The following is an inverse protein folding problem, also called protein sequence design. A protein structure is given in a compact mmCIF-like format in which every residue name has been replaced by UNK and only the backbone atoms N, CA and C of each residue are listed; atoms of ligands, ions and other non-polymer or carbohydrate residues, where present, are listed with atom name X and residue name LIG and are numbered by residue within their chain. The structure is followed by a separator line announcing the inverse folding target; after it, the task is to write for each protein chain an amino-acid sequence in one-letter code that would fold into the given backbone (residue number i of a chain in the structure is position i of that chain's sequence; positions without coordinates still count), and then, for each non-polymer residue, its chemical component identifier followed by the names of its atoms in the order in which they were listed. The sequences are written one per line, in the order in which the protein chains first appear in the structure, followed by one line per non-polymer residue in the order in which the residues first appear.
data_IF_378005214121
#
_entry.id   IF_378005214121
#
_cell.length_a   1.000
_cell.length_b   1.000
_cell.length_c   1.000
_cell.angle_alpha   90.00
_cell.angle_beta   90.00
_cell.angle_gamma   90.00
#
_symmetry.space_group_name_H-M   'P 1'
#
loop_
_entity.id
_entity.type
_entity.pdbx_description
1 polymer ?
#
# COMPACT_ATOMS: atom_id res chain seq x y z
N UNK A 1 2.24 9.25 8.40
CA UNK A 1 2.67 9.99 9.54
C UNK A 1 1.50 9.41 10.40
N UNK A 2 1.96 8.54 11.06
CA UNK A 2 0.75 7.90 11.87
C UNK A 2 1.40 7.70 13.18
N UNK A 3 1.41 9.03 14.62
CA UNK A 3 2.09 8.62 15.80
C UNK A 3 1.17 8.08 16.76
N UNK A 4 1.59 6.47 17.41
CA UNK A 4 0.74 6.36 18.00
C UNK A 4 1.15 6.86 19.55
N UNK A 5 0.01 7.37 20.45
CA UNK A 5 0.33 8.27 21.83
C UNK A 5 0.50 7.30 22.68
N UNK A 6 0.58 6.65 23.14
CA UNK A 6 0.37 5.50 24.39
C UNK A 6 1.15 4.93 24.97
N UNK A 7 2.52 5.46 25.05
CA UNK A 7 3.83 4.67 25.89
C UNK A 7 4.12 5.88 26.57
N UNK A 8 3.60 6.84 26.69
CA UNK A 8 4.16 8.36 27.69
C UNK A 8 3.13 7.97 28.86
N UNK A 9 2.03 7.63 29.16
CA UNK A 9 1.63 7.33 30.24
C UNK A 9 1.38 6.30 31.78
N UNK A 10 2.49 5.21 31.12
CA UNK A 10 2.84 3.97 32.18
C UNK A 10 3.25 4.68 33.00
N UNK A 11 4.96 5.13 32.82
CA UNK A 11 5.94 5.26 34.24
C UNK A 11 5.14 6.13 35.17
N UNK A 12 4.32 7.57 35.32
CA UNK A 12 4.19 8.64 35.96
C UNK A 12 3.17 7.94 37.14
N UNK A 13 2.37 6.97 36.64
CA UNK A 13 1.40 6.60 37.53
C UNK A 13 1.63 5.80 38.33
N UNK A 14 2.80 4.92 38.12
CA UNK A 14 3.00 3.23 38.46
C UNK A 14 3.43 4.07 39.78
N UNK A 15 4.49 5.26 39.92
CA UNK A 15 5.23 4.94 41.80
C UNK A 15 3.81 6.03 42.44
N UNK A 16 2.91 6.65 42.18
CA UNK A 16 2.16 7.37 43.11
C UNK A 16 0.93 6.35 42.90
N UNK A 17 0.76 5.21 42.19
CA UNK A 17 0.10 3.76 42.10
C UNK A 17 0.59 3.03 43.85
N UNK A 18 1.79 2.80 43.83
CA UNK A 18 2.68 1.85 44.43
C UNK A 18 2.23 2.29 46.15
N UNK A 19 2.64 3.54 46.18
CA UNK A 19 2.22 4.47 47.51
C UNK A 19 0.65 4.15 47.57
N UNK A 20 -0.39 4.57 46.69
CA UNK A 20 -1.47 4.08 47.11
C UNK A 20 -1.93 2.50 47.94
N UNK A 21 -0.88 1.88 47.75
CA UNK A 21 -1.44 0.39 48.15
C UNK A 21 -0.55 0.18 49.51
N UNK A 22 0.92 0.54 49.42
CA UNK A 22 1.53 0.03 50.31
C UNK A 22 1.77 1.28 51.97
N UNK A 23 0.89 2.57 51.81
CA UNK A 23 0.59 2.78 53.25
C UNK A 23 -0.45 3.12 53.53
N UNK A 24 -1.48 2.72 52.89
CA UNK A 24 -2.81 1.89 54.16
C UNK A 24 -2.18 -0.03 54.60
N UNK A 25 -1.54 -0.36 53.31
CA UNK A 25 -0.95 -1.87 53.85
C UNK A 25 -0.46 -1.75 54.89
N UNK A 26 0.79 -1.11 54.97
CA UNK A 26 1.91 -1.19 56.53
C UNK A 26 1.13 0.05 57.59
N UNK A 27 0.21 0.75 57.73
CA UNK A 27 -0.73 1.33 58.58
C UNK A 27 -1.53 -0.13 59.00
N UNK A 28 -2.02 0.04 58.14
CA UNK A 28 -2.92 -1.92 59.15
C UNK A 28 -1.91 -3.00 59.41
N UNK A 29 -0.55 -3.31 59.13
CA UNK A 29 0.34 -4.02 59.83
C UNK A 29 0.72 -3.33 61.39
N UNK A 30 0.97 -1.88 61.42
CA UNK A 30 1.10 -1.36 62.47
C UNK A 30 -0.29 -1.55 63.42
N UNK A 31 -1.23 -1.09 63.11
CA UNK A 31 -2.11 -1.86 63.86
C UNK A 31 -2.53 -3.56 64.49
N UNK A 32 -2.03 -4.05 63.51
CA UNK A 32 -2.18 -5.60 63.88
C UNK A 32 -0.88 -5.34 64.71
N UNK A 33 0.60 -5.11 64.97
CA UNK A 33 1.67 -4.97 65.81
C UNK A 33 0.82 -4.59 67.33
N UNK A 34 0.55 -3.64 67.18
CA UNK A 34 -0.43 -2.57 67.96
C UNK A 34 -1.17 -3.33 69.14
N UNK A 35 -1.60 -4.08 68.11
CA UNK A 35 -2.89 -5.21 69.04
C UNK A 35 -2.10 -6.38 69.92
N UNK A 36 -1.13 -6.97 69.17
CA UNK A 36 0.16 -7.60 69.87
C UNK A 36 0.80 -7.51 71.28
N UNK A 37 0.97 -6.33 71.16
CA UNK A 37 1.42 -5.51 72.59
C UNK A 37 0.78 -5.03 73.17
N UNK A 38 -1.15 -4.73 73.53
CA UNK A 38 -1.56 -4.57 73.95
C UNK A 38 -2.15 -6.01 74.39
N UNK A 39 -1.98 -7.40 74.04
CA UNK A 39 -2.69 -8.54 74.10
C UNK A 39 -1.34 -9.08 75.36
N UNK A 40 0.07 -8.45 75.06
CA UNK A 40 0.73 -8.82 75.73
C UNK A 40 0.90 -8.17 76.90
N UNK A 41 0.58 -6.88 77.01
CA UNK A 41 0.46 -6.39 78.29
C UNK A 41 -1.05 -6.33 78.85
N UNK A 42 -2.18 -7.34 78.77
CA UNK A 42 -3.36 -7.09 79.58
C UNK A 42 -2.90 -8.01 80.86
N UNK A 43 -3.19 -7.21 81.48
CA UNK A 43 -3.20 -7.96 83.18
C UNK A 43 -5.04 -8.38 83.11
N UNK A 44 -5.84 -9.72 83.02
CA UNK A 44 -7.08 -9.77 83.25
C UNK A 44 -7.58 -10.02 84.81
N UNK A 45 -8.15 -8.79 85.18
CA UNK A 45 -8.82 -8.85 86.67
C UNK A 45 -9.28 -10.25 87.03
N UNK A 46 -8.83 -11.05 87.89
CA UNK A 46 -9.52 -12.33 88.08
C UNK A 46 -10.89 -12.15 88.72
N UNK A 47 -11.30 -11.13 89.67
CA UNK A 47 -12.52 -11.20 89.68
C UNK A 47 -13.95 -10.43 89.20
N UNK A 48 -12.93 -9.19 88.25
CA UNK A 48 -14.68 -9.32 87.21
C UNK A 48 -14.39 -9.49 85.61
N UNK A 49 -13.33 -10.27 85.00
CA UNK A 49 -12.94 -11.00 84.64
C UNK A 49 -12.94 -9.71 83.21
N UNK A 50 -12.70 -8.59 83.43
CA UNK A 50 -12.82 -7.37 82.40
C UNK A 50 -11.43 -7.19 82.09
N UNK A 51 -11.21 -7.07 80.81
CA UNK A 51 -9.95 -6.30 80.05
C UNK A 51 -9.34 -5.02 80.05
N UNK A 52 -9.20 -4.43 81.22
CA UNK A 52 -8.49 -2.64 80.89
C UNK A 52 -7.87 -2.31 79.86
N UNK A 53 -7.70 -3.13 78.46
CA UNK A 53 -6.89 -2.63 77.57
C UNK A 53 -8.06 -2.68 76.51
N UNK A 54 -9.64 -3.63 76.74
CA UNK A 54 -10.30 -4.00 75.37
C UNK A 54 -10.67 -3.19 74.41
N UNK A 55 -10.78 -1.29 74.72
CA UNK A 55 -11.35 -0.46 73.96
C UNK A 55 -10.20 -0.34 73.11
N UNK A 56 -8.61 -0.21 73.18
CA UNK A 56 -7.67 -0.05 72.53
C UNK A 56 -7.48 -1.09 71.77
N UNK A 57 -7.41 -2.28 72.38
CA UNK A 57 -7.35 -3.34 70.94
C UNK A 57 -9.05 -3.70 70.15
N UNK A 58 -10.06 -3.00 70.79
CA UNK A 58 -11.30 -3.03 69.91
C UNK A 58 -11.14 -2.00 68.71
N UNK A 59 -10.02 -0.75 69.16
CA UNK A 59 -9.63 0.03 68.28
C UNK A 59 -8.44 0.26 67.05
N UNK A 60 -7.87 -0.64 67.48
CA UNK A 60 -6.68 -1.04 66.60
C UNK A 60 -7.37 -2.52 65.76
N UNK A 61 -8.09 -3.25 65.93
CA UNK A 61 -8.89 -4.31 65.00
C UNK A 61 -9.73 -2.86 64.26
N UNK A 62 -9.86 -2.37 64.31
CA UNK A 62 -11.27 -1.51 63.38
C UNK A 62 -10.34 -1.08 62.54
N UNK A 63 -9.73 0.03 62.70
CA UNK A 63 -8.54 0.54 62.14
C UNK A 63 -7.67 -0.49 61.14
N UNK A 64 -7.06 -1.94 61.93
CA UNK A 64 -7.02 -2.27 60.61
C UNK A 64 -7.79 -3.48 59.95
N UNK A 65 -8.64 -2.95 60.24
CA UNK A 65 -9.82 -3.84 58.69
C UNK A 65 -10.19 -2.76 58.04
N UNK A 66 -10.63 -1.44 58.55
CA UNK A 66 -10.60 -0.57 58.26
C UNK A 66 -9.05 -0.09 56.39
N UNK A 67 -7.77 -0.13 57.02
CA UNK A 67 -6.81 -0.14 56.03
C UNK A 67 -6.60 -1.19 55.47
N UNK A 68 -6.88 -2.70 55.50
CA UNK A 68 -6.78 -3.53 54.89
C UNK A 68 -7.70 -3.49 53.34
N UNK A 69 -9.05 -3.35 53.57
CA UNK A 69 -9.98 -3.32 53.13
C UNK A 69 -9.45 -2.37 51.81
N UNK A 70 -9.35 -1.04 52.16
CA UNK A 70 -8.59 -0.22 51.37
C UNK A 70 -7.73 -0.45 50.46
N UNK A 71 -6.76 -1.22 51.19
CA UNK A 71 -5.98 -1.75 50.24
C UNK A 71 -6.33 -2.62 49.27
N UNK A 72 -6.54 -3.72 50.23
CA UNK A 72 -7.84 -4.16 49.05
C UNK A 72 -8.52 -4.34 47.60
N UNK A 73 -9.26 -3.02 48.45
CA UNK A 73 -10.10 -2.37 47.03
C UNK A 73 -8.95 -1.47 45.68
N UNK A 74 -7.84 -0.90 46.65
CA UNK A 74 -7.02 -0.18 45.26
C UNK A 74 -6.23 -1.39 44.31
N UNK A 75 -6.08 -2.77 45.12
CA UNK A 75 -5.10 -3.67 44.33
C UNK A 75 -6.55 -3.88 43.54
N UNK A 76 -7.24 -4.56 43.45
CA UNK A 76 -8.86 -4.89 43.18
C UNK A 76 -8.91 -3.90 41.87
N UNK A 77 -9.13 -2.43 41.41
CA UNK A 77 -9.12 -1.41 40.97
C UNK A 77 -7.62 -1.43 39.99
N UNK A 78 -6.20 -1.56 40.33
CA UNK A 78 -5.29 -1.52 39.42
C UNK A 78 -5.20 -3.01 39.22
N UNK A 79 -5.57 -3.94 39.29
CA UNK A 79 -5.41 -5.31 38.81
C UNK A 79 -6.13 -5.07 37.55
N UNK A 80 -7.83 -4.87 37.43
CA UNK A 80 -8.99 -4.43 36.75
C UNK A 80 -8.31 -3.66 35.66
N UNK A 81 -7.54 -2.18 35.80
CA UNK A 81 -6.90 -1.74 34.79
C UNK A 81 -5.76 -2.19 34.07
N UNK A 82 -4.95 -2.92 34.54
CA UNK A 82 -4.09 -3.46 34.29
C UNK A 82 -4.45 -4.65 33.05
N UNK A 83 -5.79 -5.61 33.78
CA UNK A 83 -6.00 -6.49 32.63
C UNK A 83 -6.99 -5.70 31.38
N UNK A 84 -7.69 -4.59 31.33
CA UNK A 84 -7.66 -4.19 30.64
C UNK A 84 -6.34 -3.55 29.71
N UNK A 85 -5.57 -3.26 30.08
CA UNK A 85 -4.32 -2.38 29.14
C UNK A 85 -3.94 -3.81 28.70
N UNK A 86 -3.79 -4.81 29.12
CA UNK A 86 -3.65 -6.41 28.14
C UNK A 86 -3.89 -6.61 27.19
N UNK A 87 -5.18 -6.50 27.50
CA UNK A 87 -6.38 -7.01 26.35
C UNK A 87 -5.86 -6.13 25.43
N UNK A 88 -5.87 -4.59 25.53
CA UNK A 88 -5.77 -3.40 24.27
C UNK A 88 -4.85 -3.91 24.03
N UNK A 89 -3.51 -4.19 24.71
CA UNK A 89 -2.17 -4.56 24.14
C UNK A 89 -1.95 -5.87 23.29
N UNK A 90 -3.22 -6.84 23.33
CA UNK A 90 -2.90 -7.92 23.00
C UNK A 90 -3.94 -7.25 21.24
N UNK A 91 -4.89 -6.59 21.63
CA UNK A 91 -5.48 -6.60 20.15
C UNK A 91 -4.42 -5.36 19.48
N UNK A 92 -3.79 -4.48 20.15
CA UNK A 92 -2.85 -3.90 18.95
C UNK A 92 -1.70 -4.68 17.94
N UNK A 93 -1.34 -5.51 19.24
CA UNK A 93 -0.57 -6.96 19.03
C UNK A 93 -0.99 -7.08 17.10
N UNK A 94 -2.30 -7.67 17.22
CA UNK A 94 -2.96 -8.36 16.52
C UNK A 94 -2.81 -7.40 15.07
N UNK A 95 -3.61 -6.27 15.04
CA UNK A 95 -3.23 -5.28 14.27
C UNK A 95 -2.71 -4.86 13.66
N UNK A 96 -1.57 -4.64 14.46
CA UNK A 96 0.23 -4.66 13.73
C UNK A 96 0.50 -5.91 13.00
N UNK A 97 0.75 -7.26 13.66
CA UNK A 97 0.57 -8.32 12.79
C UNK A 97 0.10 -8.26 11.67
N UNK A 98 -1.41 -8.05 11.34
CA UNK A 98 -2.13 -7.87 10.04
C UNK A 98 -1.81 -6.76 9.32
N UNK A 99 -1.38 -5.71 9.38
CA UNK A 99 -0.76 -4.40 9.15
C UNK A 99 0.54 -4.87 8.03
N UNK A 100 1.53 -5.57 9.41
CA UNK A 100 2.70 -6.14 8.26
C UNK A 100 2.35 -6.76 7.61
N UNK A 101 1.29 -8.12 7.45
CA UNK A 101 1.00 -9.11 6.40
C UNK A 101 0.68 -8.41 5.12
N UNK A 102 -0.14 -7.34 5.48
CA UNK A 102 -1.03 -7.20 4.39
C UNK A 102 0.34 -6.02 3.41
N UNK A 103 1.14 -5.34 4.26
CA UNK A 103 2.30 -4.31 3.78
C UNK A 103 3.45 -5.38 2.95
N UNK A 104 3.46 -6.50 3.64
CA UNK A 104 4.79 -7.50 2.90
C UNK A 104 3.49 -7.92 1.43
N UNK A 105 2.25 -8.07 1.82
CA UNK A 105 1.85 -8.70 0.10
C UNK A 105 2.21 -7.55 -0.83
N UNK A 106 1.56 -6.56 -0.73
CA UNK A 106 1.67 -5.36 -1.25
C UNK A 106 3.21 -4.96 -2.23
N UNK A 107 4.06 -5.35 -0.91
CA UNK A 107 5.58 -5.22 -1.71
C UNK A 107 5.73 -5.85 -2.77
N UNK A 108 5.44 -7.42 -2.19
CA UNK A 108 5.61 -8.20 -3.29
C UNK A 108 4.67 -8.15 -4.79
N UNK A 109 3.49 -7.95 -4.48
CA UNK A 109 2.74 -7.50 -6.06
C UNK A 109 3.95 -5.99 -6.61
N UNK A 110 3.90 -5.23 -5.93
CA UNK A 110 4.88 -4.18 -6.32
C UNK A 110 5.98 -4.75 -7.13
N UNK A 111 6.61 -6.15 -6.72
CA UNK A 111 8.16 -6.44 -6.94
C UNK A 111 7.67 -7.10 -8.27
N UNK A 112 6.68 -7.55 -8.43
CA UNK A 112 6.23 -8.36 -9.48
C UNK A 112 6.11 -7.36 -10.30
N UNK A 113 4.87 -6.67 -10.59
CA UNK A 113 4.46 -5.14 -11.10
C UNK A 113 6.13 -4.27 -11.78
N UNK A 114 7.08 -4.17 -11.21
CA UNK A 114 8.05 -3.65 -11.01
C UNK A 114 8.60 -4.16 -12.21
N UNK A 115 8.94 -5.77 -11.72
CA UNK A 115 9.29 -6.62 -12.68
C UNK A 115 9.31 -6.45 -13.88
N UNK A 116 7.62 -7.01 -14.50
CA UNK A 116 6.69 -7.06 -15.12
C UNK A 116 7.11 -5.50 -16.24
N UNK A 117 7.10 -4.84 -15.63
CA UNK A 117 7.69 -3.71 -16.00
C UNK A 117 8.70 -3.60 -17.05
N UNK A 118 9.80 -3.67 -16.31
CA UNK A 118 11.04 -3.44 -16.91
C UNK A 118 11.03 -4.57 -17.85
N UNK A 119 10.26 -6.08 -17.92
CA UNK A 119 10.29 -6.83 -19.04
C UNK A 119 9.97 -6.58 -20.09
N UNK A 120 8.46 -5.35 -20.03
CA UNK A 120 8.03 -5.07 -21.22
C UNK A 120 8.97 -3.41 -21.70
N UNK A 121 9.24 -3.15 -20.67
CA UNK A 121 9.95 -1.99 -21.62
C UNK A 121 10.97 -2.56 -21.99
N UNK A 122 12.13 -3.59 -21.56
CA UNK A 122 12.95 -4.35 -22.49
C UNK A 122 12.41 -4.43 -24.12
N UNK A 123 11.55 -5.28 -24.16
CA UNK A 123 10.85 -5.69 -25.21
C UNK A 123 10.44 -4.50 -26.35
N UNK A 124 9.67 -3.48 -25.26
CA UNK A 124 9.61 -2.18 -26.45
C UNK A 124 10.75 -1.49 -27.09
N UNK A 125 11.86 -1.66 -26.04
CA UNK A 125 13.10 -0.88 -26.95
C UNK A 125 13.65 -1.57 -27.76
N UNK A 126 13.94 -3.14 -28.09
CA UNK A 126 14.26 -3.95 -29.25
C UNK A 126 13.02 -4.29 -30.50
N UNK A 127 12.19 -3.80 -30.21
CA UNK A 127 11.10 -3.43 -31.12
C UNK A 127 11.47 -2.20 -31.47
N UNK A 128 11.63 -1.11 -31.24
CA UNK A 128 11.98 0.20 -31.51
C UNK A 128 13.32 -0.04 -32.33
N UNK A 129 14.41 -0.91 -31.59
CA UNK A 129 15.78 -0.62 -32.61
C UNK A 129 15.54 -1.53 -33.76
N UNK A 130 14.68 -1.99 -33.70
CA UNK A 130 14.17 -3.10 -35.15
C UNK A 130 13.60 -2.21 -36.13
N UNK A 131 12.81 -1.48 -35.88
CA UNK A 131 11.88 -0.65 -36.51
C UNK A 131 13.20 0.34 -36.60
N UNK A 132 13.69 1.04 -36.46
CA UNK A 132 14.73 1.88 -36.74
C UNK A 132 16.04 1.32 -37.93
N UNK A 133 16.29 -0.02 -37.72
CA UNK A 133 16.91 -0.50 -38.82
C UNK A 133 16.08 -1.08 -39.73
N UNK A 134 14.70 -1.11 -39.76
CA UNK A 134 13.83 -1.04 -40.70
C UNK A 134 13.37 0.02 -41.54
N UNK A 135 13.28 1.56 -40.92
CA UNK A 135 13.45 2.55 -41.55
C UNK A 135 14.81 2.98 -42.47
N UNK A 136 16.32 2.28 -41.88
CA UNK A 136 17.26 2.53 -41.88
C UNK A 136 17.28 1.61 -43.77
N UNK A 137 17.26 0.64 -43.34
CA UNK A 137 17.07 -0.57 -44.74
C UNK A 137 16.19 0.54 -46.25
N UNK A 138 14.90 0.70 -45.26
CA UNK A 138 13.62 1.06 -46.26
C UNK A 138 14.36 2.42 -47.31
N UNK A 139 15.18 3.19 -46.41
CA UNK A 139 15.77 4.68 -47.14
C UNK A 139 16.77 4.20 -47.67
N UNK A 140 17.60 3.34 -47.29
CA UNK A 140 18.68 2.66 -48.63
C UNK A 140 18.52 2.01 -49.70
N UNK A 141 17.15 1.45 -49.59
CA UNK A 141 16.57 0.68 -51.20
C UNK A 141 16.06 1.98 -51.53
N UNK A 142 15.32 2.65 -51.36
CA UNK A 142 14.73 4.03 -51.91
C UNK A 142 15.97 4.73 -52.73
N UNK A 143 16.72 5.27 -51.85
CA UNK A 143 18.41 5.94 -52.77
C UNK A 143 18.74 5.14 -53.84
N UNK A 144 18.91 3.86 -53.40
CA UNK A 144 19.57 2.59 -54.44
C UNK A 144 18.33 2.83 -55.86
N UNK A 145 16.95 2.87 -55.63
CA UNK A 145 16.47 3.24 -56.57
C UNK A 145 16.26 4.32 -57.69
N UNK A 146 16.06 5.43 -56.55
CA UNK A 146 16.59 6.62 -56.93
C UNK A 146 17.57 6.96 -58.05
N UNK A 147 18.78 6.42 -57.46
CA UNK A 147 19.78 6.26 -58.18
C UNK A 147 19.64 5.59 -59.37
N UNK A 148 19.06 4.38 -59.64
CA UNK A 148 18.77 3.75 -60.72
C UNK A 148 17.69 4.27 -61.73
N UNK A 149 16.90 5.41 -61.22
CA UNK A 149 15.81 6.10 -62.11
C UNK A 149 16.77 6.93 -62.79
N UNK A 150 17.63 7.58 -61.74
CA UNK A 150 18.42 8.62 -62.76
C UNK A 150 19.62 7.85 -63.53
N UNK A 151 19.46 7.14 -63.47
CA UNK A 151 20.43 6.19 -64.80
C UNK A 151 19.32 5.34 -65.55
N UNK A 152 18.40 5.45 -65.97
CA UNK A 152 17.33 4.69 -66.48
C UNK A 152 16.56 5.67 -67.00
N UNK A 153 16.18 6.32 -68.52
CA UNK A 153 15.75 7.53 -68.93
C UNK A 153 14.31 6.26 -68.97
N UNK A 154 13.50 5.75 -68.25
CA UNK A 154 12.10 5.43 -68.83
C UNK A 154 11.29 5.08 -67.49
N UNK A 155 10.38 6.35 -67.54
CA UNK A 155 9.20 7.11 -66.80
C UNK A 155 8.24 5.82 -66.31
N UNK A 156 8.26 4.49 -66.85
CA UNK A 156 7.41 3.44 -66.55
C UNK A 156 7.72 2.38 -65.27
N UNK A 157 8.88 2.25 -65.27
CA UNK A 157 9.48 1.64 -63.94
C UNK A 157 9.03 2.10 -62.31
N UNK A 158 8.20 3.29 -62.02
CA UNK A 158 8.37 4.13 -60.94
C UNK A 158 6.96 3.58 -60.44
N UNK A 159 6.05 3.05 -61.19
CA UNK A 159 5.25 2.36 -60.38
C UNK A 159 4.64 1.44 -59.37
N UNK A 160 5.81 0.39 -59.79
CA UNK A 160 6.08 -1.09 -59.71
C UNK A 160 6.74 -1.35 -57.98
N UNK A 161 7.83 -0.50 -58.37
CA UNK A 161 8.88 -0.13 -56.59
C UNK A 161 8.27 0.48 -55.39
N UNK A 162 7.25 1.51 -55.42
CA UNK A 162 6.88 1.83 -54.28
C UNK A 162 5.66 0.35 -53.66
N UNK A 163 5.31 -0.36 -54.61
CA UNK A 163 4.60 -1.77 -53.86
C UNK A 163 4.53 -2.80 -53.51
N UNK A 164 6.05 -2.83 -54.08
CA UNK A 164 6.78 -4.13 -53.76
C UNK A 164 7.68 -4.08 -52.26
N UNK A 165 7.54 -3.16 -51.39
CA UNK A 165 7.42 -2.86 -50.25
C UNK A 165 6.85 -3.32 -48.88
N UNK A 166 6.84 -4.76 -48.64
CA UNK A 166 6.15 -5.27 -47.90
C UNK A 166 6.62 -4.78 -46.64
N UNK A 167 6.40 -3.67 -46.14
CA UNK A 167 6.97 -2.92 -44.55
C UNK A 167 5.79 -2.78 -43.36
N UNK A 168 4.74 -2.48 -44.05
CA UNK A 168 3.41 -1.87 -43.17
C UNK A 168 3.21 -3.36 -42.01
N UNK A 169 3.22 -4.58 -43.15
CA UNK A 169 2.76 -5.99 -41.69
C UNK A 169 3.43 -6.12 -40.92
N UNK A 170 4.54 -5.80 -40.29
CA UNK A 170 5.60 -6.75 -39.69
C UNK A 170 5.58 -5.68 -38.44
N UNK A 171 5.21 -4.21 -38.17
CA UNK A 171 5.68 -3.58 -37.21
C UNK A 171 3.89 -3.58 -36.65
N UNK A 172 2.84 -3.84 -37.15
CA UNK A 172 1.38 -3.69 -36.59
C UNK A 172 1.44 -4.85 -35.67
N UNK A 173 2.42 -6.28 -35.57
CA UNK A 173 2.19 -6.89 -34.53
C UNK A 173 2.66 -7.19 -33.27
N UNK A 174 3.85 -6.07 -33.21
CA UNK A 174 4.43 -6.00 -31.62
C UNK A 174 3.87 -4.83 -30.93
N UNK A 175 3.50 -3.70 -31.43
CA UNK A 175 2.70 -2.68 -30.81
C UNK A 175 1.64 -3.36 -30.23
N UNK A 176 0.50 -4.39 -31.12
CA UNK A 176 -0.60 -4.41 -30.86
C UNK A 176 -0.30 -5.43 -29.23
N UNK A 177 0.87 -6.50 -29.16
CA UNK A 177 1.30 -6.96 -28.04
C UNK A 177 1.45 -6.09 -26.72
N UNK A 178 1.62 -4.90 -26.91
CA UNK A 178 2.40 -4.61 -25.61
C UNK A 178 1.10 -3.42 -24.86
N UNK A 179 0.04 -3.20 -25.40
CA UNK A 179 -0.60 -2.41 -24.53
C UNK A 179 -2.25 -3.16 -24.19
N UNK A 180 -2.36 -3.55 -22.82
CA UNK A 180 -3.31 -4.18 -22.41
C UNK A 180 -4.86 -3.87 -22.79
N UNK A 181 -5.57 -4.35 -23.63
CA UNK A 181 -7.26 -3.81 -23.21
C UNK A 181 -7.71 -2.66 -23.78
N UNK A 182 -6.99 -1.74 -23.50
CA UNK A 182 -8.01 -0.36 -23.35
C UNK A 182 -7.34 0.88 -24.89
N UNK A 183 -6.29 -0.05 -25.25
CA UNK A 183 -5.79 1.04 -26.24
C UNK A 183 -6.21 0.50 -27.79
N UNK A 184 -6.88 -0.41 -27.81
CA UNK A 184 -6.79 -1.78 -28.99
C UNK A 184 -8.42 -0.99 -29.77
N UNK A 185 -9.15 -0.22 -28.94
CA UNK A 185 -10.60 -0.06 -29.27
C UNK A 185 -10.12 1.32 -29.85
N UNK A 186 -9.64 2.23 -29.26
CA UNK A 186 -9.08 3.86 -30.01
C UNK A 186 -8.09 3.89 -31.11
N UNK A 187 -7.19 2.93 -31.07
CA UNK A 187 -6.16 2.27 -32.22
C UNK A 187 -6.90 1.98 -33.64
N UNK A 188 -8.13 1.04 -33.43
CA UNK A 188 -8.55 0.30 -33.98
C UNK A 188 -9.94 1.35 -34.76
N UNK A 189 -10.68 2.34 -33.92
CA UNK A 189 -11.16 3.10 -34.84
C UNK A 189 -10.05 4.19 -35.42
N UNK A 190 -8.94 4.84 -35.15
CA UNK A 190 -8.18 5.38 -36.23
C UNK A 190 -7.80 4.74 -37.28
N UNK A 191 -7.67 3.66 -36.99
CA UNK A 191 -6.97 2.77 -38.33
C UNK A 191 -8.07 2.78 -39.10
N UNK A 192 -9.47 2.68 -39.08
CA UNK A 192 -10.76 2.47 -40.07
C UNK A 192 -10.88 3.71 -39.97
N UNK A 193 -10.66 4.71 -39.65
CA UNK A 193 -11.04 6.34 -40.06
C UNK A 193 -9.84 6.52 -41.40
N UNK A 194 -8.63 6.24 -41.07
CA UNK A 194 -7.44 6.42 -42.06
C UNK A 194 -7.48 5.47 -42.48
N UNK A 195 -8.51 4.37 -42.96
CA UNK A 195 -8.45 3.33 -44.32
C UNK A 195 -9.77 3.70 -44.68
N UNK A 196 -10.98 4.88 -44.15
CA UNK A 196 -11.77 5.52 -44.51
C UNK A 196 -11.61 6.61 -45.59
N UNK A 197 -10.47 7.77 -45.21
CA UNK A 197 -9.72 8.77 -46.02
C UNK A 197 -8.92 8.13 -47.13
N UNK A 198 -8.40 7.44 -46.72
CA UNK A 198 -7.56 6.59 -47.81
C UNK A 198 -8.75 5.90 -49.28
N UNK A 199 -9.69 5.62 -48.67
CA UNK A 199 -10.76 5.45 -50.08
C UNK A 199 -11.42 6.70 -50.78
N UNK A 200 -11.25 7.37 -49.71
CA UNK A 200 -11.94 8.61 -50.15
C UNK A 200 -11.02 9.65 -51.10
N UNK A 201 -9.78 9.52 -50.58
CA UNK A 201 -8.82 9.75 -51.30
C UNK A 201 -8.44 9.36 -52.61
N UNK A 202 -8.66 8.08 -52.89
CA UNK A 202 -8.52 7.08 -54.37
C UNK A 202 -9.77 6.95 -55.14
N UNK A 203 -10.81 7.51 -54.45
CA UNK A 203 -12.26 8.06 -55.63
C UNK A 203 -12.06 9.90 -56.04
N UNK A 204 -11.40 10.40 -55.33
CA UNK A 204 -10.83 12.06 -55.47
C UNK A 204 -10.08 11.80 -56.80
N UNK A 205 -9.24 11.14 -56.55
CA UNK A 205 -8.23 10.75 -58.04
C UNK A 205 -8.61 10.18 -58.89
N UNK A 206 -9.94 9.09 -58.80
CA UNK A 206 -10.26 8.33 -59.95
C UNK A 206 -11.18 9.55 -60.75
N UNK A 207 -11.19 10.27 -59.77
CA UNK A 207 -12.67 11.81 -60.78
C UNK A 207 -11.66 12.86 -61.17
N UNK A 208 -10.83 12.98 -60.60
CA UNK A 208 -9.77 13.71 -61.13
C UNK A 208 -9.03 13.56 -62.67
N UNK A 209 -8.82 12.15 -62.65
CA UNK A 209 -8.13 11.70 -63.46
C UNK A 209 -8.77 11.37 -64.94
N UNK A 210 -10.09 11.10 -64.66
CA UNK A 210 -11.15 11.11 -65.59
C UNK A 210 -11.67 12.51 -66.65
N UNK A 211 -11.30 13.80 -65.86
CA UNK A 211 -11.73 14.92 -66.47
C UNK A 211 -10.75 15.39 -66.78
N UNK A 212 -9.67 14.73 -66.69
CA UNK A 212 -8.12 15.64 -67.37
C UNK A 212 -7.99 14.79 -68.80
N UNK A 213 -8.74 13.50 -69.05
CA UNK A 213 -8.70 12.69 -70.04
C UNK A 213 -10.20 13.30 -70.82
N UNK A 214 -10.84 13.22 -70.71
CA UNK A 214 -12.07 14.34 -71.36
C UNK A 214 -11.60 15.95 -71.82
N UNK A 215 -10.67 16.33 -71.20
CA UNK A 215 -10.45 17.65 -71.47
C UNK A 215 -9.15 17.92 -72.52
N UNK A 216 -8.87 17.13 -72.69
CA UNK A 216 -7.78 16.10 -74.02
C UNK A 216 -8.49 16.20 -75.17
N UNK A 217 -9.70 15.50 -75.00
CA UNK A 217 -10.41 14.81 -76.26
C UNK A 217 -11.47 15.73 -77.16
N UNK A 218 -10.74 17.20 -77.04
CA UNK A 218 -11.82 18.69 -77.61
C UNK A 218 -11.14 19.48 -78.37
N UNK A 219 -9.53 19.12 -78.43
CA UNK A 219 -8.88 20.12 -79.02
C UNK A 219 -7.98 19.19 -80.24
N UNK A 220 -8.52 18.02 -80.81
CA UNK A 220 -8.37 17.69 -82.37
C UNK A 220 -9.83 17.66 -82.90
#
# INVERSE_FOLDING_TARGET
MFASPCLSTCGVKDVQSMEAVSRPLNEGILAICNICEFLKKTHVNPTTDTCSNYKQIRKYIEDAEQCLKSSETTIKEKLGYLDECMEQLIREKQNVEQQKKEKSLAMDNFHIKKKSAEESLESSKKALEQAEKSVELANYAIRAHQDKMNSCNDLATAGTVLLAIPIFGWIAGPIMMSEGERGFEEASNALRDAQWDKQNLEESLYWRGKHNVLSIGSLW
#
